data_IF_010699348331
#
_entry.id   IF_010699348331
#
_cell.length_a   1.000
_cell.length_b   1.000
_cell.length_c   1.000
_cell.angle_alpha   90.00
_cell.angle_beta   90.00
_cell.angle_gamma   90.00
#
_symmetry.space_group_name_H-M   'P 1'
#
loop_
_entity.id
_entity.type
_entity.pdbx_description
1 polymer ?
#
# COMPACT_ATOMS: atom_id res chain seq x y z
N UNK A 1 65.01 9.33 71.37
CA UNK A 1 63.79 10.33 70.50
C UNK A 1 62.39 8.67 69.80
N UNK A 2 61.63 8.55 69.78
CA UNK A 2 61.03 7.65 69.31
C UNK A 2 60.50 8.27 67.79
N UNK A 3 60.66 7.49 67.08
CA UNK A 3 60.36 8.00 65.38
C UNK A 3 59.13 7.31 64.70
N UNK A 4 57.90 7.45 64.32
CA UNK A 4 56.75 6.58 64.10
C UNK A 4 57.00 6.68 62.59
N UNK A 5 56.93 5.46 61.58
CA UNK A 5 57.28 5.39 60.84
C UNK A 5 55.34 5.00 60.32
N UNK A 6 55.09 5.92 59.11
CA UNK A 6 53.94 5.91 58.43
C UNK A 6 53.96 5.60 57.01
N UNK A 7 55.01 5.15 56.67
CA UNK A 7 54.94 4.91 55.19
C UNK A 7 54.03 3.97 54.43
N UNK A 8 53.81 2.99 55.41
CA UNK A 8 53.27 1.47 55.00
C UNK A 8 51.59 1.72 54.98
N UNK A 9 51.15 3.12 55.82
CA UNK A 9 49.92 3.31 56.33
C UNK A 9 49.71 4.30 55.09
N UNK A 10 50.45 4.98 54.38
CA UNK A 10 50.35 6.31 53.56
C UNK A 10 50.42 5.37 52.20
N UNK A 11 50.98 4.63 52.01
CA UNK A 11 50.75 3.40 50.60
C UNK A 11 50.07 2.91 50.87
N UNK A 12 48.86 2.14 51.65
CA UNK A 12 47.95 1.75 52.08
C UNK A 12 46.78 2.57 51.50
N UNK A 13 46.48 3.36 52.07
CA UNK A 13 45.51 4.81 51.44
C UNK A 13 45.90 5.02 50.33
N UNK A 14 47.25 5.64 49.70
CA UNK A 14 47.42 5.78 48.00
C UNK A 14 46.80 4.95 47.07
N UNK A 15 46.83 3.08 47.48
CA UNK A 15 46.68 2.67 47.06
C UNK A 15 45.09 2.34 46.84
N UNK A 16 44.77 2.00 48.06
CA UNK A 16 43.26 2.12 47.95
C UNK A 16 42.42 3.20 47.40
N UNK A 17 42.87 4.76 47.70
CA UNK A 17 42.45 5.65 46.89
C UNK A 17 42.77 5.25 44.96
N UNK A 18 43.72 5.00 44.64
CA UNK A 18 43.68 4.48 43.23
C UNK A 18 42.86 3.44 42.94
N UNK A 19 42.71 2.12 43.49
CA UNK A 19 41.87 1.18 43.45
C UNK A 19 40.57 1.84 43.16
N UNK A 20 39.98 2.67 43.96
CA UNK A 20 38.14 3.46 43.51
C UNK A 20 38.40 4.35 42.36
N UNK A 21 39.46 4.85 42.03
CA UNK A 21 39.67 5.91 40.82
C UNK A 21 39.67 4.91 39.55
N UNK A 22 40.46 3.91 39.92
CA UNK A 22 40.40 2.65 38.65
C UNK A 22 39.04 2.02 38.34
N UNK A 23 37.86 1.63 39.70
CA UNK A 23 36.64 1.31 39.40
C UNK A 23 35.98 2.50 38.84
N UNK A 24 35.79 3.53 39.05
CA UNK A 24 35.44 4.97 38.84
C UNK A 24 35.72 5.34 37.14
N UNK A 25 37.05 4.87 37.04
CA UNK A 25 37.34 5.34 35.51
C UNK A 25 36.77 3.87 34.71
N UNK A 26 36.82 2.47 34.84
CA UNK A 26 36.22 1.51 34.34
C UNK A 26 35.01 1.69 34.16
N UNK A 27 34.20 2.20 35.03
CA UNK A 27 32.66 2.34 34.93
C UNK A 27 32.42 3.15 34.05
N UNK A 28 33.22 4.23 33.88
CA UNK A 28 33.03 5.71 32.98
C UNK A 28 33.34 5.07 31.34
N UNK A 29 34.48 4.59 31.44
CA UNK A 29 34.54 3.84 29.81
C UNK A 29 33.84 3.07 29.45
N UNK A 30 33.22 2.21 30.12
CA UNK A 30 32.08 1.09 30.04
C UNK A 30 30.70 2.24 29.30
N UNK A 31 30.46 2.68 30.19
CA UNK A 31 29.19 3.68 30.13
C UNK A 31 29.08 4.32 28.54
N UNK A 32 30.78 4.76 28.75
CA UNK A 32 31.31 5.29 27.00
C UNK A 32 30.90 4.60 25.82
N UNK A 33 31.64 3.23 26.31
CA UNK A 33 31.36 2.11 25.05
C UNK A 33 29.95 2.02 24.85
N UNK A 34 29.21 1.88 25.95
CA UNK A 34 27.97 1.67 25.56
C UNK A 34 26.80 2.73 24.95
N UNK A 35 27.54 3.93 25.34
CA UNK A 35 26.98 5.10 24.42
C UNK A 35 27.30 5.40 23.26
N UNK A 36 28.49 4.76 22.84
CA UNK A 36 28.74 5.13 21.72
C UNK A 36 28.62 3.81 20.68
N UNK A 37 28.42 2.48 20.86
CA UNK A 37 27.40 1.58 20.11
C UNK A 37 26.11 1.73 20.08
N UNK A 38 25.38 2.75 21.02
CA UNK A 38 23.69 3.48 20.40
C UNK A 38 24.31 3.96 19.76
N UNK A 39 25.39 5.11 19.34
CA UNK A 39 24.83 5.72 18.33
C UNK A 39 25.13 5.30 16.77
N UNK A 40 26.12 4.35 17.13
CA UNK A 40 26.20 3.93 15.52
C UNK A 40 25.12 2.78 14.90
N UNK A 41 24.68 2.52 16.22
CA UNK A 41 23.43 1.61 16.19
C UNK A 41 22.44 2.35 15.42
N UNK A 42 21.93 3.49 15.92
CA UNK A 42 21.25 4.26 14.96
C UNK A 42 21.37 5.07 14.02
N UNK A 43 22.84 5.60 14.13
CA UNK A 43 23.31 5.15 12.26
C UNK A 43 23.50 4.72 11.73
N UNK A 44 23.53 3.77 11.86
CA UNK A 44 23.34 2.33 10.92
C UNK A 44 21.80 1.84 10.56
N UNK A 45 20.64 1.93 11.73
CA UNK A 45 19.31 1.95 11.23
C UNK A 45 19.09 2.85 10.45
N UNK A 46 19.53 3.92 10.55
CA UNK A 46 19.01 5.00 9.80
C UNK A 46 18.92 5.04 8.00
N UNK A 47 20.71 4.40 8.31
CA UNK A 47 21.66 4.11 6.71
C UNK A 47 20.18 2.95 6.31
N UNK A 48 20.33 2.16 6.70
CA UNK A 48 20.05 0.64 6.62
C UNK A 48 18.20 0.94 5.89
N UNK A 49 17.52 1.56 6.58
CA UNK A 49 16.05 1.89 6.40
C UNK A 49 16.24 2.95 4.62
N UNK A 50 17.10 4.03 5.15
CA UNK A 50 17.19 4.84 3.67
C UNK A 50 17.89 4.45 2.62
N UNK A 51 18.45 3.12 2.66
CA UNK A 51 19.12 2.66 1.04
C UNK A 51 18.23 1.72 0.87
N UNK A 52 17.04 0.85 1.34
CA UNK A 52 16.02 0.02 1.50
C UNK A 52 14.93 0.27 0.31
N UNK A 53 14.87 -0.17 -0.74
CA UNK A 53 14.30 0.39 -2.09
C UNK A 53 12.89 0.24 -1.16
N UNK A 54 11.53 0.85 -1.60
CA UNK A 54 10.41 1.05 -1.54
C UNK A 54 9.18 -0.04 -1.78
N UNK A 55 8.39 -1.21 -1.48
CA UNK A 55 7.97 -1.92 -2.35
C UNK A 55 6.95 -1.60 -2.90
N UNK A 56 6.19 -0.28 -2.41
CA UNK A 56 4.85 0.03 -3.36
C UNK A 56 4.95 1.83 -2.26
N UNK A 57 4.09 2.83 -3.30
CA UNK A 57 3.86 4.29 -2.82
C UNK A 57 3.49 4.35 -1.26
N UNK A 58 3.01 3.41 -0.63
CA UNK A 58 2.93 3.65 0.77
C UNK A 58 4.37 4.06 1.59
N UNK A 59 5.21 2.40 1.44
CA UNK A 59 6.23 2.75 2.14
C UNK A 59 7.49 3.67 1.30
N UNK A 60 6.98 3.83 -0.15
CA UNK A 60 7.61 5.28 0.17
C UNK A 60 7.35 6.77 0.37
N UNK A 61 6.44 6.48 0.90
CA UNK A 61 5.56 8.14 1.88
C UNK A 61 6.07 7.96 2.96
N UNK A 62 6.02 6.58 3.97
CA UNK A 62 6.64 6.36 4.84
C UNK A 62 8.32 6.42 5.13
N UNK A 63 8.84 5.98 3.97
CA UNK A 63 10.41 6.46 4.12
C UNK A 63 10.53 7.59 3.63
N UNK A 64 10.27 9.07 2.75
CA UNK A 64 9.76 10.47 2.85
C UNK A 64 10.13 10.85 4.22
N UNK A 65 8.96 10.88 4.97
CA UNK A 65 8.73 11.32 6.20
C UNK A 65 9.81 10.63 7.05
N UNK A 66 10.27 9.39 7.17
CA UNK A 66 11.12 9.13 8.08
C UNK A 66 12.48 10.10 7.92
N UNK A 67 13.01 9.55 6.54
CA UNK A 67 14.11 10.49 6.06
C UNK A 67 14.16 11.69 6.45
N UNK A 68 13.21 12.32 6.58
CA UNK A 68 13.13 13.99 6.91
C UNK A 68 13.19 14.05 8.47
N UNK A 69 12.52 13.08 8.90
CA UNK A 69 12.44 13.30 10.52
C UNK A 69 14.19 13.04 10.51
N UNK A 70 14.83 11.96 10.40
CA UNK A 70 16.03 11.59 10.93
C UNK A 70 17.06 12.54 10.20
N UNK A 71 16.72 13.41 8.82
CA UNK A 71 17.90 14.58 8.48
C UNK A 71 17.43 15.78 9.44
N UNK A 72 16.44 15.63 9.81
CA UNK A 72 15.97 17.38 10.82
C UNK A 72 16.37 16.93 11.81
N UNK A 73 15.27 16.16 13.24
CA UNK A 73 15.65 15.89 14.48
C UNK A 73 16.38 15.23 14.85
N UNK A 74 16.59 13.97 14.21
CA UNK A 74 17.26 12.62 14.67
C UNK A 74 19.18 13.34 14.57
N UNK A 75 19.15 14.12 13.09
CA UNK A 75 20.89 14.31 13.42
C UNK A 75 20.95 15.49 14.17
N UNK A 76 20.09 16.35 14.49
CA UNK A 76 20.22 17.74 15.54
C UNK A 76 20.71 16.76 16.87
N UNK A 77 19.59 15.51 17.74
CA UNK A 77 20.37 14.56 18.73
C UNK A 77 21.27 13.88 18.47
N UNK A 78 21.65 13.21 17.27
CA UNK A 78 22.72 12.45 17.56
C UNK A 78 24.18 13.01 17.27
N UNK A 79 24.24 14.43 16.66
CA UNK A 79 25.09 15.31 16.99
C UNK A 79 25.18 15.60 18.41
N UNK A 80 24.50 16.31 19.32
CA UNK A 80 24.43 16.47 20.47
C UNK A 80 24.70 15.75 21.17
N UNK A 81 24.53 14.36 21.59
CA UNK A 81 25.08 12.97 21.62
C UNK A 81 26.59 12.63 21.19
N UNK A 82 27.16 12.50 20.29
CA UNK A 82 28.61 12.95 19.38
C UNK A 82 29.01 13.89 20.66
N UNK A 83 28.98 14.94 20.43
CA UNK A 83 29.12 16.09 21.25
C UNK A 83 29.70 15.74 22.82
N UNK A 84 28.55 15.22 23.58
CA UNK A 84 28.91 14.58 24.92
C UNK A 84 29.71 13.60 25.30
N UNK A 85 29.51 12.84 24.24
CA UNK A 85 31.07 11.89 23.83
C UNK A 85 32.50 12.24 23.75
N UNK A 86 32.66 13.14 22.71
CA UNK A 86 34.04 13.59 22.90
C UNK A 86 34.69 14.43 23.80
N UNK A 87 33.37 15.12 24.82
CA UNK A 87 33.80 15.86 25.77
C UNK A 87 34.41 14.91 26.85
N UNK A 88 33.79 13.70 26.61
CA UNK A 88 33.71 12.65 27.98
C UNK A 88 35.32 12.33 27.11
N UNK A 89 35.26 11.88 26.31
CA UNK A 89 36.64 10.85 25.44
C UNK A 89 38.09 12.04 25.96
N UNK A 90 37.63 13.31 25.66
CA UNK A 90 38.68 14.06 25.94
C UNK A 90 39.33 14.10 27.19
N UNK A 91 38.15 13.78 28.52
CA UNK A 91 39.32 13.93 29.56
C UNK A 91 39.36 11.89 29.87
N UNK A 92 38.86 11.20 29.16
CA UNK A 92 39.28 9.83 28.97
C UNK A 92 40.66 9.27 28.49
N UNK A 93 41.22 10.21 27.30
CA UNK A 93 42.49 10.04 26.95
C UNK A 93 43.75 10.98 28.07
N UNK A 94 43.48 10.95 28.91
CA UNK A 94 43.82 11.78 30.03
C UNK A 94 44.49 10.46 30.88
N UNK A 95 43.13 10.04 31.08
CA UNK A 95 42.91 9.64 32.61
C UNK A 95 43.28 7.71 32.34
N UNK A 96 42.37 7.77 31.31
CA UNK A 96 42.22 6.13 30.67
C UNK A 96 43.48 5.51 29.64
N UNK A 97 43.79 4.04 29.50
CA UNK A 97 44.62 3.57 28.28
C UNK A 97 43.71 2.82 27.67
N UNK A 98 43.54 3.61 26.49
CA UNK A 98 42.53 2.88 25.36
C UNK A 98 42.82 1.35 24.93
N UNK A 99 41.83 0.13 24.90
CA UNK A 99 42.24 -0.87 23.79
C UNK A 99 41.83 -0.52 22.29
N UNK A 100 43.14 -1.11 21.38
CA UNK A 100 42.36 -0.57 20.06
C UNK A 100 40.62 -0.45 19.76
N UNK A 101 39.99 -1.55 19.98
CA UNK A 101 38.43 -1.74 19.85
C UNK A 101 38.08 -0.61 19.98
N UNK A 102 38.47 0.30 21.77
CA UNK A 102 37.38 1.01 21.62
C UNK A 102 38.02 2.27 21.12
N UNK A 103 39.40 2.38 21.12
CA UNK A 103 39.22 3.52 19.43
C UNK A 103 38.76 3.67 18.60
N UNK A 104 38.50 2.54 18.02
CA UNK A 104 38.05 2.32 16.61
C UNK A 104 36.61 2.83 16.64
N UNK A 105 36.04 2.43 17.84
CA UNK A 105 34.63 2.68 18.23
C UNK A 105 34.20 3.85 18.49
N UNK A 106 35.42 5.08 18.91
CA UNK A 106 35.36 6.67 18.97
C UNK A 106 35.64 7.22 17.71
N UNK A 107 36.48 6.76 16.85
CA UNK A 107 36.75 7.33 15.56
C UNK A 107 35.72 7.12 14.65
N UNK A 108 34.83 5.87 14.66
CA UNK A 108 33.50 5.35 14.07
C UNK A 108 32.29 6.80 14.33
N UNK A 109 32.21 6.93 15.59
CA UNK A 109 31.44 7.56 16.25
C UNK A 109 31.38 9.13 15.81
N UNK A 110 32.63 9.46 15.98
CA UNK A 110 33.30 10.95 15.79
C UNK A 110 33.19 11.22 13.47
N UNK A 111 33.05 9.82 12.80
CA UNK A 111 33.14 10.06 11.78
C UNK A 111 31.37 10.19 10.79
N UNK A 112 30.38 9.56 11.38
CA UNK A 112 29.30 8.95 11.46
C UNK A 112 28.86 10.57 10.58
N UNK A 113 28.80 11.36 11.01
CA UNK A 113 27.99 12.61 10.62
C UNK A 113 28.38 13.01 9.07
N UNK A 114 29.85 12.37 8.88
CA UNK A 114 29.83 12.67 6.80
C UNK A 114 29.81 11.65 6.30
N UNK A 115 29.76 10.55 7.09
CA UNK A 115 29.45 9.69 6.50
C UNK A 115 27.98 9.28 6.61
N UNK A 116 27.11 9.71 7.06
CA UNK A 116 25.58 9.56 6.50
C UNK A 116 24.84 10.80 5.26
N UNK A 117 26.25 11.66 5.19
CA UNK A 117 24.63 12.24 4.39
C UNK A 117 25.12 12.48 2.97
N UNK A 118 26.35 11.37 2.04
CA UNK A 118 26.21 10.33 1.07
C UNK A 118 24.69 9.29 1.07
N UNK A 119 24.11 9.19 2.47
CA UNK A 119 23.36 8.31 2.46
C UNK A 119 22.02 8.98 1.90
N UNK A 120 21.81 10.02 3.17
CA UNK A 120 20.99 10.97 2.38
C UNK A 120 20.79 11.45 1.07
N UNK A 121 22.15 11.60 0.40
CA UNK A 121 22.13 12.13 -1.30
C UNK A 121 21.25 10.96 -2.09
N UNK A 122 22.12 9.68 -1.45
CA UNK A 122 21.54 8.18 -2.30
C UNK A 122 19.54 7.97 -2.24
N UNK A 123 19.50 8.60 -0.95
CA UNK A 123 17.74 8.35 -0.95
C UNK A 123 17.01 9.28 -1.25
N UNK A 124 18.11 10.65 -1.80
CA UNK A 124 16.64 11.18 -2.50
C UNK A 124 16.97 11.06 -4.20
N UNK A 125 17.92 10.27 -4.42
CA UNK A 125 17.70 9.76 -5.99
C UNK A 125 17.06 8.55 -5.58
N UNK A 126 16.86 7.67 -4.64
CA UNK A 126 15.98 6.69 -4.98
C UNK A 126 14.57 6.63 -4.98
N UNK A 127 14.08 7.98 -3.87
CA UNK A 127 12.85 8.45 -3.59
C UNK A 127 12.24 8.86 -5.14
N UNK A 128 13.20 9.82 -5.98
CA UNK A 128 12.86 10.59 -7.11
C UNK A 128 12.58 9.17 -8.07
N UNK A 129 13.37 7.97 -7.85
CA UNK A 129 13.47 7.11 -9.22
C UNK A 129 12.42 6.50 -8.94
N UNK A 130 11.88 6.24 -7.89
CA UNK A 130 10.68 5.28 -7.69
C UNK A 130 9.17 6.01 -7.90
N UNK A 131 9.64 7.62 -7.36
CA UNK A 131 8.78 8.42 -7.57
C UNK A 131 8.31 8.48 -9.33
N UNK A 132 9.45 8.59 -10.29
CA UNK A 132 8.92 8.36 -10.95
C UNK A 132 8.35 7.36 -12.08
N UNK A 133 8.85 6.05 -11.35
CA UNK A 133 8.15 4.99 -11.86
C UNK A 133 6.97 4.55 -11.18
N UNK A 134 6.46 5.30 -10.42
CA UNK A 134 5.04 4.88 -9.62
C UNK A 134 3.99 5.75 -10.52
N UNK A 135 4.63 7.13 -11.17
CA UNK A 135 3.81 8.22 -11.92
C UNK A 135 4.01 7.44 -13.47
N UNK A 136 4.54 6.80 -13.83
CA UNK A 136 4.54 5.69 -14.86
C UNK A 136 3.43 4.57 -14.69
N UNK A 137 3.71 3.83 -13.82
CA UNK A 137 2.75 2.72 -13.87
C UNK A 137 1.24 3.17 -13.28
N UNK A 138 1.25 4.52 -12.88
CA UNK A 138 0.10 5.20 -12.40
C UNK A 138 -0.49 5.73 -13.84
N UNK A 139 -0.02 6.02 -14.93
CA UNK A 139 -0.68 6.78 -16.32
C UNK A 139 -1.20 5.76 -16.89
N UNK A 140 0.13 4.02 -17.48
CA UNK A 140 -0.15 2.95 -18.12
C UNK A 140 -1.33 2.60 -17.32
N UNK A 141 -1.46 2.16 -16.29
CA UNK A 141 -2.77 1.64 -15.57
C UNK A 141 -4.17 2.58 -15.58
N UNK A 142 -3.97 3.56 -15.71
CA UNK A 142 -4.98 4.77 -16.30
C UNK A 142 -5.42 4.39 -17.84
N UNK A 143 -4.61 4.32 -18.52
CA UNK A 143 -4.55 4.25 -20.10
C UNK A 143 -5.65 2.77 -20.32
N UNK A 144 -4.86 2.08 -19.10
CA UNK A 144 -5.34 0.42 -19.65
C UNK A 144 -7.12 0.21 -19.06
N UNK A 145 -7.13 0.62 -17.89
CA UNK A 145 -8.59 1.27 -17.63
C UNK A 145 -9.65 1.68 -18.61
N UNK A 146 -9.13 2.76 -19.05
CA UNK A 146 -9.70 3.54 -20.00
C UNK A 146 -10.36 2.97 -21.57
N UNK A 147 -9.23 1.86 -22.22
CA UNK A 147 -9.43 1.04 -23.32
C UNK A 147 -10.31 0.08 -22.48
N UNK A 148 -10.34 -0.74 -21.44
CA UNK A 148 -10.62 -1.87 -20.85
C UNK A 148 -12.37 -1.25 -20.88
N UNK A 149 -13.00 -0.16 -20.11
CA UNK A 149 -13.55 0.74 -19.85
C UNK A 149 -14.41 0.95 -21.75
N UNK A 150 -13.78 1.30 -22.67
CA UNK A 150 -14.32 1.46 -24.10
C UNK A 150 -14.80 0.13 -24.47
N UNK A 151 -13.77 -0.91 -24.16
CA UNK A 151 -14.12 -2.46 -24.72
C UNK A 151 -15.85 -2.78 -24.18
N UNK A 152 -15.86 -2.87 -22.64
CA UNK A 152 -16.98 -3.63 -22.59
C UNK A 152 -18.02 -2.54 -22.73
N UNK A 153 -17.75 -1.16 -22.74
CA UNK A 153 -19.01 -0.60 -23.60
C UNK A 153 -19.49 -0.73 -24.85
N UNK A 154 -18.26 -1.00 -25.84
CA UNK A 154 -18.75 -1.53 -27.33
C UNK A 154 -19.54 -3.31 -27.16
N UNK A 155 -19.02 -3.99 -26.29
CA UNK A 155 -19.57 -5.49 -25.98
C UNK A 155 -20.86 -5.11 -25.43
N UNK A 156 -21.24 -4.25 -24.31
CA UNK A 156 -22.56 -4.04 -24.08
C UNK A 156 -23.20 -3.33 -25.17
N UNK A 157 -23.25 -2.55 -25.99
CA UNK A 157 -23.76 -2.39 -27.09
C UNK A 157 -23.84 -3.66 -27.80
N UNK A 158 -23.24 -4.32 -28.18
CA UNK A 158 -23.22 -5.83 -28.93
C UNK A 158 -24.11 -6.85 -28.54
N UNK A 159 -25.17 -6.27 -27.24
CA UNK A 159 -26.15 -7.18 -26.83
C UNK A 159 -27.42 -6.36 -27.76
N UNK A 160 -27.60 -5.53 -28.01
CA UNK A 160 -28.64 -5.04 -28.90
C UNK A 160 -29.20 -6.10 -29.73
N UNK A 161 -28.07 -6.72 -30.54
CA UNK A 161 -28.17 -7.57 -31.53
C UNK A 161 -28.43 -9.09 -31.00
N UNK A 162 -28.61 -9.47 -30.12
CA UNK A 162 -29.02 -10.71 -29.42
C UNK A 162 -30.16 -10.91 -29.11
N UNK A 163 -31.07 -12.30 -29.82
CA UNK A 163 -32.16 -12.65 -30.19
C UNK A 163 -32.54 -13.58 -30.25
N UNK A 164 -31.46 -15.01 -30.51
CA UNK A 164 -31.49 -16.15 -30.64
C UNK A 164 -32.11 -17.09 -29.03
N UNK A 165 -33.27 -17.35 -29.13
CA UNK A 165 -33.75 -18.16 -27.88
C UNK A 165 -33.03 -19.22 -27.66
N UNK A 166 -32.50 -20.24 -28.77
CA UNK A 166 -31.91 -21.04 -28.29
C UNK A 166 -30.35 -20.91 -27.21
N UNK A 167 -30.01 -19.43 -28.38
CA UNK A 167 -28.58 -19.06 -27.15
C UNK A 167 -29.05 -18.34 -25.95
N UNK A 168 -29.82 -18.27 -25.08
CA UNK A 168 -30.25 -17.57 -23.95
C UNK A 168 -28.75 -17.75 -22.80
N UNK A 169 -28.94 -19.05 -23.00
CA UNK A 169 -27.81 -19.92 -21.75
C UNK A 169 -27.01 -18.91 -22.01
N UNK A 170 -26.11 -19.02 -23.18
CA UNK A 170 -24.65 -18.43 -23.46
C UNK A 170 -24.40 -16.97 -23.14
N UNK A 171 -25.68 -16.59 -23.64
CA UNK A 171 -25.76 -14.78 -23.30
C UNK A 171 -26.16 -14.39 -21.76
N UNK A 172 -26.57 -15.09 -20.81
CA UNK A 172 -26.06 -14.96 -19.53
C UNK A 172 -24.87 -15.12 -18.86
N UNK A 173 -24.00 -16.31 -19.77
CA UNK A 173 -22.67 -16.54 -19.50
C UNK A 173 -21.69 -15.01 -19.95
N UNK A 174 -22.39 -14.73 -21.42
CA UNK A 174 -21.54 -13.59 -21.86
C UNK A 174 -21.50 -11.87 -21.01
N UNK A 175 -22.77 -12.28 -19.90
CA UNK A 175 -23.30 -10.78 -19.27
C UNK A 175 -22.52 -11.35 -18.13
N UNK A 176 -22.60 -12.30 -17.47
CA UNK A 176 -21.32 -12.63 -16.68
C UNK A 176 -20.10 -12.21 -16.39
N UNK A 177 -19.35 -12.84 -17.35
CA UNK A 177 -18.28 -12.07 -17.88
C UNK A 177 -17.53 -10.52 -17.98
N UNK A 178 -18.70 -9.91 -18.32
CA UNK A 178 -18.53 -8.05 -18.65
C UNK A 178 -19.01 -8.02 -17.36
N UNK A 179 -19.66 -8.34 -16.50
CA UNK A 179 -20.31 -7.79 -15.10
C UNK A 179 -18.58 -8.33 -14.19
N UNK A 180 -18.20 -9.40 -14.59
CA UNK A 180 -16.47 -9.46 -13.59
C UNK A 180 -15.70 -8.83 -14.44
N UNK A 181 -15.32 -8.40 -15.68
CA UNK A 181 -14.50 -7.67 -15.72
C UNK A 181 -14.99 -6.37 -15.94
N UNK A 182 -16.34 -5.50 -15.51
CA UNK A 182 -16.73 -4.39 -15.01
C UNK A 182 -15.76 -4.28 -13.55
N UNK A 183 -16.44 -5.60 -12.85
CA UNK A 183 -16.08 -5.04 -11.36
C UNK A 183 -14.25 -5.25 -10.94
N UNK A 184 -13.72 -6.37 -12.07
CA UNK A 184 -12.12 -6.15 -12.05
C UNK A 184 -11.74 -4.64 -12.14
N UNK A 185 -12.22 -4.15 -13.12
CA UNK A 185 -12.30 -2.15 -13.33
C UNK A 185 -12.56 -1.29 -12.29
N UNK A 186 -13.62 -1.48 -11.67
CA UNK A 186 -13.74 -1.03 -10.22
C UNK A 186 -12.58 -1.01 -9.33
N UNK A 187 -12.21 -2.52 -8.94
CA UNK A 187 -10.88 -2.89 -8.15
C UNK A 187 -9.74 -1.83 -8.68
N UNK A 188 -9.15 -1.98 -10.21
CA UNK A 188 -8.49 -1.16 -10.30
C UNK A 188 -8.56 0.25 -10.42
N UNK A 189 -9.56 0.73 -10.62
CA UNK A 189 -10.01 2.80 -10.47
C UNK A 189 -10.04 2.53 -8.76
N UNK A 190 -10.13 2.00 -7.98
CA UNK A 190 -10.06 2.28 -6.62
C UNK A 190 -8.80 2.41 -5.87
N UNK A 191 -7.85 1.25 -6.25
CA UNK A 191 -6.27 1.37 -6.49
C UNK A 191 -5.91 2.86 -7.13
N UNK A 192 -6.25 3.16 -8.60
CA UNK A 192 -5.62 4.19 -8.96
C UNK A 192 -6.12 4.94 -8.27
N UNK A 193 -7.50 5.85 -7.72
CA UNK A 193 -7.86 6.76 -6.61
C UNK A 193 -6.99 6.87 -5.52
N UNK A 194 -6.72 5.26 -4.54
CA UNK A 194 -5.88 5.27 -3.89
C UNK A 194 -4.57 5.64 -3.75
N UNK A 195 -3.49 5.62 -4.68
CA UNK A 195 -2.56 5.45 -5.58
C UNK A 195 -2.74 7.37 -5.79
N UNK A 196 -3.56 8.00 -6.72
CA UNK A 196 -3.61 9.51 -6.86
C UNK A 196 -3.77 10.47 -5.54
N UNK A 197 -4.82 9.70 -4.34
CA UNK A 197 -4.53 10.25 -2.98
C UNK A 197 -3.26 10.20 -2.24
N UNK A 198 -2.47 9.28 -2.63
CA UNK A 198 -1.29 8.94 -1.94
C UNK A 198 -0.30 10.38 -2.34
N UNK A 199 -0.26 10.25 -4.22
CA UNK A 199 0.86 10.95 -4.33
C UNK A 199 -0.09 12.92 -4.18
N UNK A 200 -1.29 12.94 -3.51
CA UNK A 200 -1.34 14.21 -3.60
C UNK A 200 -2.06 14.69 -5.15
N UNK A 201 -2.83 14.01 -5.81
CA UNK A 201 -3.33 14.45 -7.27
C UNK A 201 -4.42 14.52 -7.18
N UNK A 202 -5.06 15.36 -7.78
CA UNK A 202 -7.31 15.42 -8.18
C UNK A 202 -7.11 14.00 -8.59
N UNK A 203 -8.14 13.16 -7.58
CA UNK A 203 -8.37 11.87 -8.16
C UNK A 203 -9.65 12.11 -9.36
N UNK A 204 -9.05 11.01 -10.14
CA UNK A 204 -9.91 10.76 -11.14
C UNK A 204 -11.48 10.43 -10.94
N UNK A 205 -12.71 10.60 -11.83
CA UNK A 205 -13.52 10.14 -11.38
C UNK A 205 -14.25 9.32 -13.37
N UNK A 206 -14.78 8.13 -12.69
CA UNK A 206 -15.18 7.60 -13.56
C UNK A 206 -16.40 7.04 -14.51
N UNK A 207 -17.30 8.69 -14.37
CA UNK A 207 -19.14 8.16 -14.72
C UNK A 207 -19.23 6.96 -15.53
N UNK A 208 -18.21 6.81 -16.34
CA UNK A 208 -18.49 5.71 -17.78
C UNK A 208 -18.87 4.37 -17.21
N UNK A 209 -18.06 3.79 -15.46
CA UNK A 209 -18.80 2.63 -14.95
C UNK A 209 -19.93 2.37 -14.57
N UNK A 210 -19.97 3.67 -14.07
CA UNK A 210 -22.09 3.46 -13.60
C UNK A 210 -22.88 3.42 -14.88
N UNK A 211 -22.59 3.97 -16.35
CA UNK A 211 -23.08 4.01 -17.70
C UNK A 211 -23.09 2.65 -17.98
N UNK A 212 -21.89 1.92 -17.97
CA UNK A 212 -21.75 0.81 -18.79
C UNK A 212 -22.01 -0.19 -17.56
N UNK A 213 -22.48 -0.32 -16.47
CA UNK A 213 -23.20 -0.99 -15.08
C UNK A 213 -24.79 -0.67 -15.40
N UNK A 214 -25.44 0.55 -15.29
CA UNK A 214 -26.81 0.89 -15.83
C UNK A 214 -27.57 0.70 -17.47
N UNK A 215 -26.19 -0.03 -17.81
CA UNK A 215 -26.48 -0.42 -19.44
C UNK A 215 -26.70 -1.74 -19.89
N UNK A 216 -25.77 -2.97 -18.97
CA UNK A 216 -26.32 -3.92 -19.05
C UNK A 216 -27.36 -4.81 -18.14
N UNK A 217 -27.80 -3.83 -16.79
CA UNK A 217 -28.66 -4.50 -16.08
C UNK A 217 -29.67 -5.18 -16.67
N UNK A 218 -30.19 -4.35 -17.67
CA UNK A 218 -31.72 -4.47 -18.48
C UNK A 218 -31.22 -5.96 -19.07
N UNK A 219 -30.60 -5.93 -19.97
CA UNK A 219 -29.69 -7.34 -20.60
C UNK A 219 -29.66 -8.57 -19.41
N UNK A 220 -29.04 -8.42 -18.78
CA UNK A 220 -29.39 -9.03 -17.74
C UNK A 220 -29.81 -10.01 -16.84
N UNK A 221 -31.22 -9.09 -16.66
CA UNK A 221 -32.66 -9.29 -16.27
C UNK A 221 -32.89 -9.96 -17.45
N UNK A 222 -33.54 -10.10 -18.48
CA UNK A 222 -33.94 -10.49 -19.50
C UNK A 222 -33.72 -11.61 -19.90
N UNK A 223 -32.11 -11.84 -19.83
CA UNK A 223 -31.58 -13.33 -20.03
C UNK A 223 -31.64 -14.03 -19.45
N UNK A 224 -31.42 -13.20 -17.88
CA UNK A 224 -32.17 -14.60 -16.66
C UNK A 224 -33.32 -15.23 -16.96
N UNK A 225 -34.42 -14.18 -17.20
CA UNK A 225 -36.12 -13.98 -17.34
C UNK A 225 -36.44 -15.18 -18.45
N UNK A 226 -35.44 -15.26 -19.16
CA UNK A 226 -35.91 -16.01 -20.32
C UNK A 226 -35.71 -17.64 -19.75
N UNK A 227 -33.88 -17.31 -19.22
CA UNK A 227 -33.37 -18.78 -18.93
C UNK A 227 -34.28 -19.15 -17.78
N UNK A 228 -34.95 -18.79 -16.94
CA UNK A 228 -35.52 -19.08 -16.24
C UNK A 228 -37.22 -19.47 -16.40
N UNK A 229 -37.52 -19.53 -17.50
CA UNK A 229 -38.71 -19.70 -18.42
C UNK A 229 -38.04 -20.61 -18.78
N UNK A 230 -38.01 -20.99 -19.78
CA UNK A 230 -37.01 -22.12 -20.75
C UNK A 230 -36.89 -23.20 -19.79
N UNK A 231 -35.96 -23.39 -18.30
CA UNK A 231 -36.20 -24.47 -17.58
C UNK A 231 -37.41 -24.77 -16.89
N UNK A 232 -38.23 -24.13 -16.93
CA UNK A 232 -39.70 -24.21 -15.75
C UNK A 232 -40.55 -24.99 -16.73
N UNK A 233 -40.77 -24.54 -18.16
CA UNK A 233 -41.71 -24.53 -19.75
C UNK A 233 -40.93 -26.16 -19.57
N UNK A 234 -39.46 -26.26 -19.68
CA UNK A 234 -39.15 -27.76 -20.03
C UNK A 234 -39.44 -28.93 -18.74
N UNK A 235 -39.71 -28.31 -17.49
CA UNK A 235 -39.81 -28.92 -16.36
C UNK A 235 -41.69 -29.34 -16.08
N UNK A 236 -42.14 -28.28 -16.51
CA UNK A 236 -43.79 -28.35 -16.27
C UNK A 236 -44.31 -29.65 -17.93
N UNK A 237 -43.43 -29.75 -19.15
CA UNK A 237 -43.49 -30.35 -20.10
C UNK A 237 -43.26 -31.48 -20.26
N UNK A 238 -41.68 -31.65 -20.15
CA UNK A 238 -40.90 -33.25 -19.71
C UNK A 238 -41.11 -33.99 -18.56
N UNK A 239 -41.51 -32.79 -17.51
CA UNK A 239 -41.27 -33.60 -16.03
C UNK A 239 -42.28 -34.65 -15.63
N UNK A 240 -42.25 -35.49 -14.45
CA UNK A 240 -43.29 -36.20 -13.90
C UNK A 240 -44.46 -35.34 -13.50
N UNK A 241 -45.66 -36.20 -14.10
CA UNK A 241 -46.83 -35.17 -13.66
C UNK A 241 -47.25 -35.36 -12.31
N UNK A 242 -46.98 -36.36 -11.48
CA UNK A 242 -47.02 -35.91 -10.16
C UNK A 242 -46.34 -35.09 -9.70
N UNK A 243 -45.19 -34.66 -10.01
CA UNK A 243 -44.72 -33.86 -9.47
C UNK A 243 -45.17 -31.94 -9.96
N UNK A 244 -46.34 -32.08 -10.53
CA UNK A 244 -46.52 -30.85 -10.77
C UNK A 244 -47.73 -30.04 -10.01
N UNK A 245 -47.68 -28.85 -9.93
CA UNK A 245 -48.98 -28.77 -9.17
C UNK A 245 -49.43 -27.39 -9.72
N UNK A 246 -50.51 -27.08 -10.29
CA UNK A 246 -51.10 -26.17 -11.17
C UNK A 246 -51.23 -24.35 -10.66
N UNK A 247 -51.43 -24.62 -9.09
CA UNK A 247 -51.50 -22.99 -8.32
C UNK A 247 -49.79 -22.48 -8.43
N UNK A 248 -48.73 -23.47 -8.19
CA UNK A 248 -47.30 -23.13 -8.16
C UNK A 248 -47.08 -22.67 -9.85
N UNK A 249 -47.19 -23.21 -10.74
CA UNK A 249 -47.34 -23.51 -12.18
C UNK A 249 -48.14 -21.80 -12.76
N UNK A 250 -49.15 -21.91 -12.25
CA UNK A 250 -49.96 -20.38 -12.55
C UNK A 250 -49.04 -18.92 -11.91
N UNK A 251 -48.59 -19.17 -10.86
CA UNK A 251 -48.24 -18.06 -10.08
C UNK A 251 -46.65 -17.70 -11.17
N UNK A 252 -45.85 -19.03 -10.98
CA UNK A 252 -44.63 -18.46 -11.86
C UNK A 252 -44.87 -18.41 -13.59
N UNK A 253 -45.82 -18.45 -13.99
CA UNK A 253 -45.92 -18.26 -15.58
C UNK A 253 -46.54 -16.09 -14.88
N UNK A 254 -47.26 -16.19 -13.91
CA UNK A 254 -47.86 -14.71 -13.68
C UNK A 254 -46.62 -13.83 -13.06
N UNK A 255 -45.22 -14.74 -12.77
CA UNK A 255 -44.60 -13.77 -12.20
C UNK A 255 -43.29 -13.21 -13.61
N UNK A 256 -43.16 -14.52 -14.33
CA UNK A 256 -42.71 -14.56 -15.72
C UNK A 256 -43.18 -12.97 -16.67
N UNK A 257 -44.47 -13.33 -16.64
CA UNK A 257 -45.06 -12.73 -17.61
C UNK A 257 -44.62 -10.79 -16.78
N UNK A 258 -45.48 -10.54 -15.61
CA UNK A 258 -44.95 -9.59 -15.02
C UNK A 258 -43.63 -8.91 -15.43
N UNK A 259 -42.53 -9.91 -14.83
CA UNK A 259 -41.28 -9.65 -15.56
C UNK A 259 -41.03 -9.04 -16.84
N UNK A 260 -40.96 -9.67 -17.41
CA UNK A 260 -40.81 -9.48 -19.18
C UNK A 260 -41.88 -8.20 -19.44
N UNK A 261 -42.98 -8.24 -19.06
CA UNK A 261 -43.68 -7.13 -19.17
C UNK A 261 -43.00 -5.87 -18.59
N UNK A 262 -42.92 -6.22 -17.68
CA UNK A 262 -41.65 -4.41 -17.37
C UNK A 262 -40.31 -4.27 -18.16
N UNK A 263 -39.45 -5.53 -18.29
CA UNK A 263 -38.53 -5.10 -19.19
C UNK A 263 -39.00 -4.59 -20.56
N UNK A 264 -40.06 -5.28 -21.34
CA UNK A 264 -40.69 -4.96 -22.36
C UNK A 264 -40.75 -3.18 -22.93
N UNK A 265 -41.81 -2.99 -21.25
CA UNK A 265 -41.86 -1.38 -21.38
C UNK A 265 -40.67 -0.27 -21.13
N UNK A 266 -39.47 -1.08 -21.10
CA UNK A 266 -38.30 -0.68 -20.60
C UNK A 266 -37.32 -0.76 -21.89
N UNK A 267 -37.37 -1.50 -22.72
CA UNK A 267 -36.77 -1.36 -23.61
C UNK A 267 -37.50 -0.24 -25.05
N UNK A 268 -38.82 -0.78 -24.76
CA UNK A 268 -39.77 0.39 -25.55
C UNK A 268 -39.27 1.71 -25.47
N UNK A 269 -39.11 2.17 -24.02
CA UNK A 269 -39.11 3.66 -23.74
C UNK A 269 -37.77 3.83 -24.23
N UNK A 270 -36.52 3.16 -23.94
CA UNK A 270 -35.22 3.19 -24.38
C UNK A 270 -35.18 3.49 -26.07
N UNK A 271 -36.03 2.93 -26.50
CA UNK A 271 -35.99 2.51 -28.21
C UNK A 271 -36.69 4.15 -28.47
N UNK A 272 -37.85 4.62 -28.30
CA UNK A 272 -38.48 5.85 -28.25
C UNK A 272 -37.43 6.99 -27.88
N UNK A 273 -36.72 7.14 -27.24
CA UNK A 273 -35.27 8.06 -26.86
C UNK A 273 -34.24 8.00 -27.81
N UNK A 274 -34.37 6.87 -28.19
CA UNK A 274 -32.98 6.98 -29.19
C UNK A 274 -33.62 7.09 -30.80
N UNK A 275 -34.32 6.67 -30.84
CA UNK A 275 -35.30 7.24 -32.03
C UNK A 275 -35.37 9.03 -32.48
N UNK A 276 -35.99 9.35 -31.12
CA UNK A 276 -36.31 10.78 -31.18
C UNK A 276 -35.07 11.44 -31.19
N UNK A 277 -33.81 11.64 -30.30
CA UNK A 277 -32.42 11.78 -30.94
C UNK A 277 -31.89 11.46 -31.82
N UNK A 278 -31.98 10.72 -32.69
CA UNK A 278 -31.66 10.47 -34.19
C UNK A 278 -32.47 11.33 -35.17
N UNK A 279 -33.87 11.97 -34.79
CA UNK A 279 -34.19 12.67 -35.49
C UNK A 279 -33.93 14.44 -35.17
N UNK A 280 -33.13 14.53 -34.14
CA UNK A 280 -32.36 16.59 -33.53
C UNK A 280 -31.00 16.16 -34.02
N UNK A 281 -30.38 15.07 -34.87
CA UNK A 281 -28.81 15.19 -35.45
C UNK A 281 -29.30 14.99 -36.84
#
# INVERSE_FOLDING_TARGET
>A
MIRLDCEDLKRGLADAAKDLANTLLTRVTDDHRVENKSIISEFTMIQTRSLQPPENSEELMSMVQFVEEARTNGMIKLNERIRNAMERLQYLMESYLFEQGDLDLNAEVLTWPQRINPVFDKNDELIEASKLDGEKQLLEKKEKVMLELEKLRQRVDEFNEYGELDMMGQYVQDIRAVQKRLADAQESISWLNKEEALYKYPVSQYPVVDEIASSIDPFFKLFNVVVKWQRAEKKWTDGAFLDLDSEVIESEVDEYWRELYKIQKFFNNKFKKLQVRCQLL
#
